data_IF_729695052805
#
_entry.id   IF_729695052805
#
_cell.length_a   1.000
_cell.length_b   1.000
_cell.length_c   1.000
_cell.angle_alpha   90.00
_cell.angle_beta   90.00
_cell.angle_gamma   90.00
#
_symmetry.space_group_name_H-M   'P 1'
#
loop_
_entity.id
_entity.type
_entity.pdbx_description
1 polymer ?
#
# COMPACT_ATOMS: atom_id res chain seq x y z
N UNK A 1 -9.43 18.52 27.40
CA UNK A 1 -8.34 17.52 26.59
C UNK A 1 -8.67 17.64 25.00
N UNK A 2 -8.12 18.52 24.35
CA UNK A 2 -7.74 18.02 23.23
C UNK A 2 -7.85 16.61 22.71
N UNK A 3 -8.56 16.16 21.61
CA UNK A 3 -8.37 14.46 21.48
C UNK A 3 -7.07 14.25 20.36
N UNK A 4 -6.31 13.58 20.92
CA UNK A 4 -4.66 14.09 20.09
C UNK A 4 -5.20 13.18 18.75
N UNK A 5 -4.55 14.23 17.79
CA UNK A 5 -5.00 13.99 16.39
C UNK A 5 -4.36 13.02 16.27
N UNK A 6 -4.54 11.94 15.56
CA UNK A 6 -3.85 10.87 14.38
C UNK A 6 -2.91 11.02 13.52
N UNK A 7 -1.78 11.02 13.06
CA UNK A 7 -0.99 10.80 12.38
C UNK A 7 -1.54 10.15 11.28
N UNK A 8 -1.80 8.70 11.17
CA UNK A 8 -2.18 7.92 9.96
C UNK A 8 -3.88 6.82 10.77
N UNK A 9 -5.08 7.68 10.59
CA UNK A 9 -6.30 7.36 10.58
C UNK A 9 -5.97 6.35 9.91
N UNK A 10 -6.72 4.96 10.58
CA UNK A 10 -7.08 3.73 9.64
C UNK A 10 -8.59 4.11 8.50
N UNK A 11 -8.41 3.83 7.05
CA UNK A 11 -8.80 3.79 6.53
C UNK A 11 -10.50 4.18 6.53
N UNK A 12 -11.33 3.35 7.64
CA UNK A 12 -12.62 3.29 8.13
C UNK A 12 -13.23 4.49 8.59
N UNK A 13 -11.54 5.21 9.03
CA UNK A 13 -11.86 6.39 9.98
C UNK A 13 -11.88 7.69 8.95
N UNK A 14 -10.45 7.75 8.47
CA UNK A 14 -10.73 8.79 7.04
C UNK A 14 -11.36 8.96 6.04
N UNK A 15 -12.30 7.78 5.54
CA UNK A 15 -13.22 7.71 4.70
C UNK A 15 -14.49 7.26 5.31
N UNK A 16 -14.67 7.56 6.45
CA UNK A 16 -15.83 7.46 6.97
C UNK A 16 -17.50 7.60 6.61
N UNK A 17 -17.19 8.97 5.68
CA UNK A 17 -18.15 9.71 5.53
C UNK A 17 -18.31 8.98 3.64
N UNK A 18 -17.67 8.75 3.13
CA UNK A 18 -17.83 8.20 1.65
C UNK A 18 -18.06 6.61 1.85
N UNK A 19 -17.80 6.03 3.30
CA UNK A 19 -18.03 4.35 3.44
C UNK A 19 -19.85 4.57 3.81
N UNK A 20 -20.00 5.49 4.74
CA UNK A 20 -21.29 5.84 5.13
C UNK A 20 -22.62 6.11 3.92
N UNK A 21 -22.06 6.64 3.02
CA UNK A 21 -22.35 7.09 2.17
C UNK A 21 -23.11 5.86 1.07
N UNK A 22 -22.03 4.85 0.42
CA UNK A 22 -22.01 4.50 -0.04
C UNK A 22 -23.17 3.03 0.29
N UNK A 23 -22.92 2.24 1.83
CA UNK A 23 -23.88 1.91 2.77
C UNK A 23 -25.09 2.59 2.24
N UNK A 24 -25.58 3.71 2.92
CA UNK A 24 -26.51 4.20 2.97
C UNK A 24 -27.66 3.68 1.22
N UNK A 25 -27.14 4.11 0.21
CA UNK A 25 -27.20 3.90 -0.90
C UNK A 25 -27.54 2.38 -1.76
N UNK A 26 -26.74 1.83 -0.88
CA UNK A 26 -26.79 0.39 -1.54
C UNK A 26 -27.71 -0.44 -1.35
N UNK A 27 -28.59 -0.89 -2.35
CA UNK A 27 -29.77 -1.43 -2.87
C UNK A 27 -28.97 -3.32 -2.68
N UNK A 28 -28.41 -3.02 -3.17
CA UNK A 28 -28.23 -4.77 -3.76
C UNK A 28 -27.48 -5.43 -2.28
N UNK A 29 -27.61 -7.13 -2.77
CA UNK A 29 -27.30 -7.56 -1.65
C UNK A 29 -26.00 -8.07 -1.18
N UNK A 30 -25.00 -8.01 -0.17
CA UNK A 30 -24.11 -8.18 0.52
C UNK A 30 -23.83 -9.51 1.00
N UNK A 31 -22.77 -10.54 0.55
CA UNK A 31 -22.30 -11.04 1.36
C UNK A 31 -22.67 -11.36 2.63
N UNK A 32 -22.78 -12.87 3.36
CA UNK A 32 -22.52 -12.93 5.19
C UNK A 32 -21.47 -11.71 5.64
N UNK A 33 -21.81 -11.34 6.64
CA UNK A 33 -20.81 -10.02 7.31
C UNK A 33 -20.41 -9.01 6.58
N UNK A 34 -20.58 -8.60 5.43
CA UNK A 34 -20.18 -7.71 4.75
C UNK A 34 -20.93 -6.73 4.49
N UNK A 35 -20.10 -5.57 5.12
CA UNK A 35 -20.94 -4.41 5.21
C UNK A 35 -21.59 -3.33 4.15
N UNK A 36 -21.35 -4.00 3.02
CA UNK A 36 -21.74 -3.74 1.38
C UNK A 36 -22.11 -4.27 0.59
N UNK A 37 -22.59 -4.70 -0.59
CA UNK A 37 -22.42 -5.39 -1.67
C UNK A 37 -21.08 -5.27 -2.24
N UNK A 38 -20.47 -6.22 -3.25
CA UNK A 38 -19.26 -6.06 -4.07
C UNK A 38 -19.39 -5.20 -4.87
N UNK A 39 -20.24 -4.97 -5.04
CA UNK A 39 -20.44 -3.80 -6.26
C UNK A 39 -20.20 -1.98 -5.09
N UNK A 40 -20.74 -2.37 -4.60
CA UNK A 40 -20.32 -0.79 -3.21
C UNK A 40 -19.45 -0.91 -3.65
N UNK A 41 -18.61 -1.94 -2.93
CA UNK A 41 -17.56 -1.77 -2.82
C UNK A 41 -16.27 -1.91 -3.91
N UNK A 42 -16.65 -2.21 -5.26
CA UNK A 42 -15.83 -2.05 -5.97
C UNK A 42 -16.42 -0.13 -6.73
N UNK A 43 -17.07 0.20 -6.49
CA UNK A 43 -17.47 2.32 -6.79
C UNK A 43 -16.86 2.86 -5.37
N UNK A 44 -16.37 2.10 -4.27
CA UNK A 44 -15.32 3.07 -2.96
C UNK A 44 -13.84 3.04 -3.57
N UNK A 45 -13.45 1.35 -4.05
CA UNK A 45 -12.07 1.31 -4.18
C UNK A 45 -12.08 2.26 -5.75
N UNK A 46 -12.57 2.39 -6.74
CA UNK A 46 -12.61 3.09 -8.04
C UNK A 46 -12.77 4.79 -7.56
N UNK A 47 -13.87 5.24 -7.17
CA UNK A 47 -14.57 7.02 -6.80
C UNK A 47 -14.70 7.24 -8.10
N UNK A 48 -14.77 8.19 -7.86
CA UNK A 48 -15.04 9.33 -9.11
C UNK A 48 -16.47 9.75 -9.35
N UNK A 49 -17.17 9.93 -8.22
CA UNK A 49 -18.63 9.95 -8.37
C UNK A 49 -19.22 10.56 -6.90
N UNK A 50 -20.36 11.24 -7.12
CA UNK A 50 -20.84 11.97 -5.68
C UNK A 50 -21.95 11.45 -5.62
N UNK A 51 -22.38 10.37 -4.49
CA UNK A 51 -23.13 9.75 -3.41
C UNK A 51 -23.63 9.98 -2.23
N UNK A 52 -24.87 10.84 -2.30
CA UNK A 52 -25.80 11.10 -0.86
C UNK A 52 -25.26 12.65 -1.16
N UNK A 53 -24.25 13.30 -1.87
CA UNK A 53 -23.81 14.36 -1.83
C UNK A 53 -22.36 14.67 -1.32
N UNK A 54 -21.52 13.34 -1.18
CA UNK A 54 -20.30 12.76 -0.51
C UNK A 54 -19.62 12.47 -1.71
N UNK A 55 -18.92 13.21 -2.27
CA UNK A 55 -17.84 12.82 -3.01
C UNK A 55 -16.86 11.41 -2.85
N UNK A 56 -17.07 10.17 -3.56
CA UNK A 56 -16.32 9.21 -3.29
C UNK A 56 -14.97 8.99 -3.75
N UNK A 57 -13.81 9.30 -3.22
CA UNK A 57 -12.65 9.74 -3.99
C UNK A 57 -12.02 8.27 -4.23
N UNK A 58 -10.99 8.07 -5.10
CA UNK A 58 -10.18 7.30 -5.77
C UNK A 58 -9.18 6.65 -5.04
N UNK A 59 -9.30 5.28 -4.59
CA UNK A 59 -8.63 4.39 -4.11
C UNK A 59 -8.03 3.83 -5.07
N UNK A 60 -8.22 3.71 -5.89
CA UNK A 60 -7.33 2.57 -7.02
C UNK A 60 -7.60 3.36 -8.25
N UNK A 61 -6.35 3.68 -9.08
CA UNK A 61 -6.81 4.26 -10.43
C UNK A 61 -5.90 3.39 -11.36
N UNK A 62 -6.66 2.89 -12.23
CA UNK A 62 -6.19 1.63 -13.09
C UNK A 62 -7.37 0.82 -13.59
N UNK A 63 -7.05 -0.20 -14.09
CA UNK A 63 -8.32 -1.63 -14.60
C UNK A 63 -9.05 -1.57 -14.06
N UNK A 64 -10.63 -1.02 -13.73
CA UNK A 64 -11.79 -1.42 -13.28
C UNK A 64 -11.59 -3.25 -12.76
N UNK A 65 -11.60 -3.84 -14.13
CA UNK A 65 -11.70 -5.03 -13.95
C UNK A 65 -10.80 -5.87 -12.63
N UNK A 66 -9.47 -5.30 -12.46
CA UNK A 66 -8.79 -5.87 -11.39
C UNK A 66 -9.33 -5.98 -10.03
N UNK A 67 -10.22 -4.54 -9.52
CA UNK A 67 -10.65 -4.37 -8.17
C UNK A 67 -12.27 -5.35 -8.31
N UNK A 68 -12.47 -5.42 -9.61
CA UNK A 68 -13.94 -6.70 -9.57
C UNK A 68 -13.09 -7.91 -9.21
N UNK A 69 -12.48 -8.36 -9.76
CA UNK A 69 -11.76 -9.75 -9.42
C UNK A 69 -11.14 -9.80 -8.18
N UNK A 70 -10.79 -8.65 -7.56
CA UNK A 70 -10.28 -9.06 -5.91
C UNK A 70 -11.57 -9.05 -5.11
N UNK A 71 -12.28 -8.10 -5.35
CA UNK A 71 -13.62 -7.83 -4.66
C UNK A 71 -14.89 -9.48 -4.38
N UNK A 72 -14.81 -9.52 -5.97
CA UNK A 72 -15.17 -10.99 -6.29
C UNK A 72 -14.77 -12.81 -5.33
N UNK A 73 -13.09 -12.46 -5.37
CA UNK A 73 -12.11 -13.49 -4.78
C UNK A 73 -12.89 -13.30 -3.06
N UNK A 74 -12.56 -12.41 -2.38
CA UNK A 74 -12.83 -12.48 -1.48
C UNK A 74 -14.73 -12.39 -0.84
N UNK A 75 -15.57 -12.39 -1.78
CA UNK A 75 -16.73 -13.24 -2.03
C UNK A 75 -17.06 -14.91 -2.34
N UNK A 76 -15.82 -16.11 -2.07
CA UNK A 76 -15.45 -16.69 -2.08
C UNK A 76 -14.87 -17.34 -0.84
N UNK A 77 -14.64 -18.84 -0.85
CA UNK A 77 -13.62 -19.33 -0.18
C UNK A 77 -12.66 -18.72 -0.20
N UNK A 78 -11.71 -18.58 -1.20
CA UNK A 78 -10.54 -18.28 -1.66
C UNK A 78 -9.70 -16.85 -0.92
N UNK A 79 -8.65 -16.96 -0.46
CA UNK A 79 -8.07 -16.26 0.00
C UNK A 79 -7.46 -15.15 -1.44
N UNK A 80 -7.42 -13.66 -1.31
CA UNK A 80 -6.74 -13.20 -2.06
C UNK A 80 -5.32 -12.78 -1.98
N UNK A 81 -4.24 -13.03 -2.67
CA UNK A 81 -3.11 -12.51 -3.00
C UNK A 81 -2.98 -11.36 -3.86
N UNK A 82 -2.28 -10.07 -3.87
CA UNK A 82 -2.13 -8.83 -4.57
C UNK A 82 -0.36 -9.24 -4.72
N UNK A 83 -0.57 -9.11 -6.03
CA UNK A 83 0.81 -9.17 -6.21
C UNK A 83 1.18 -7.99 -6.60
N UNK A 84 2.78 -7.54 -7.14
CA UNK A 84 2.90 -6.20 -7.66
C UNK A 84 4.23 -5.86 -7.52
N UNK A 85 5.20 -4.74 -8.41
CA UNK A 85 6.42 -4.58 -7.64
C UNK A 85 6.51 -3.68 -6.76
N UNK A 86 7.36 -3.22 -6.37
CA UNK A 86 7.19 -2.33 -4.88
C UNK A 86 6.55 -0.67 -5.27
N UNK A 87 5.28 -0.55 -4.95
CA UNK A 87 5.18 0.70 -4.99
C UNK A 87 3.61 0.99 -6.02
N UNK A 88 3.34 -0.50 -5.85
CA UNK A 88 1.78 -0.48 -6.62
C UNK A 88 0.87 -0.35 -5.53
N UNK A 89 0.91 0.30 -4.72
CA UNK A 89 -0.24 0.13 -3.92
C UNK A 89 -0.74 -0.98 -3.17
N UNK A 90 -0.46 -2.14 -2.89
CA UNK A 90 -1.35 -3.03 -2.56
C UNK A 90 -1.95 -3.11 -1.15
N UNK A 91 -0.61 -2.77 -0.55
CA UNK A 91 -1.08 -2.58 1.30
C UNK A 91 -1.92 -1.41 1.10
N UNK A 92 -2.17 -0.33 0.39
CA UNK A 92 -3.80 0.85 0.42
C UNK A 92 -4.83 -0.12 0.15
N UNK A 93 -4.56 -0.77 -1.16
CA UNK A 93 -5.56 -1.80 -1.84
C UNK A 93 -6.07 -2.81 -0.66
N UNK A 94 -5.01 -3.26 -0.26
CA UNK A 94 -5.45 -4.00 0.91
C UNK A 94 -6.67 -3.49 1.91
N UNK A 95 -5.82 -2.79 2.23
CA UNK A 95 -6.22 -1.80 4.01
C UNK A 95 -7.85 -1.11 3.75
N UNK A 96 -8.66 -0.86 2.13
CA UNK A 96 -9.28 -0.31 1.99
C UNK A 96 -10.30 -1.20 1.56
N UNK A 97 -9.66 -2.45 0.97
CA UNK A 97 -10.74 -3.63 0.96
C UNK A 97 -10.94 -4.13 2.00
N UNK A 98 -10.66 -4.37 3.08
CA UNK A 98 -10.62 -4.44 4.29
C UNK A 98 -12.07 -3.72 5.39
N UNK A 99 -11.68 -2.58 4.86
CA UNK A 99 -12.09 -1.23 5.48
C UNK A 99 -13.64 -1.53 5.01
N UNK A 100 -13.76 -1.37 3.47
CA UNK A 100 -15.08 -1.61 2.70
C UNK A 100 -15.69 -2.79 3.00
N UNK A 101 -15.24 -3.34 3.32
CA UNK A 101 -15.90 -5.20 3.22
C UNK A 101 -16.23 -5.59 4.62
N UNK A 102 -15.52 -5.36 5.66
CA UNK A 102 -16.04 -5.83 7.36
C UNK A 102 -15.96 -4.47 8.11
N UNK A 103 -14.96 -3.42 7.63
CA UNK A 103 -15.24 -2.07 8.83
C UNK A 103 -14.12 -2.04 9.49
N UNK A 104 -13.15 -3.00 9.14
CA UNK A 104 -12.01 -3.28 10.00
C UNK A 104 -10.71 -3.34 9.20
N UNK A 105 -9.64 -2.77 9.07
CA UNK A 105 -8.26 -2.68 8.54
C UNK A 105 -7.31 -3.09 9.41
N UNK A 106 -7.93 -2.96 10.84
CA UNK A 106 -6.33 -3.34 11.48
C UNK A 106 -5.97 -4.42 12.03
N UNK A 107 -6.82 -5.65 11.42
CA UNK A 107 -6.58 -7.23 11.88
C UNK A 107 -5.19 -7.26 10.83
N UNK A 108 -4.03 -7.13 11.33
CA UNK A 108 -2.79 -6.94 10.48
C UNK A 108 -1.77 -7.69 10.96
N UNK A 109 -1.21 -8.59 10.22
CA UNK A 109 0.28 -9.31 10.61
C UNK A 109 1.02 -8.54 9.14
N UNK A 110 2.19 -8.01 9.79
CA UNK A 110 3.38 -7.49 8.61
C UNK A 110 4.36 -8.65 8.83
N UNK A 111 4.54 -8.91 7.65
CA UNK A 111 5.31 -10.02 7.49
C UNK A 111 6.83 -9.52 7.56
N UNK A 112 7.85 -10.15 8.16
CA UNK A 112 9.41 -10.11 8.41
C UNK A 112 10.16 -11.89 8.30
N UNK A 113 11.38 -11.39 8.35
CA UNK A 113 12.13 -12.30 8.68
C UNK A 113 12.01 -12.93 10.01
N UNK A 114 11.89 -12.56 10.94
CA UNK A 114 11.30 -12.57 12.57
C UNK A 114 9.85 -12.68 12.87
N UNK A 115 8.96 -13.20 11.87
CA UNK A 115 7.94 -13.44 11.90
C UNK A 115 8.07 -14.56 13.03
N UNK A 116 7.15 -14.74 13.75
CA UNK A 116 6.97 -16.58 14.66
C UNK A 116 5.79 -16.60 14.49
N UNK A 117 5.21 -18.19 14.72
CA UNK A 117 4.13 -18.69 14.38
C UNK A 117 2.70 -17.85 15.25
N UNK A 118 3.25 -17.61 16.15
CA UNK A 118 2.28 -16.99 17.41
C UNK A 118 1.26 -15.68 16.89
N UNK A 119 2.33 -14.86 15.57
CA UNK A 119 1.98 -13.97 15.01
C UNK A 119 0.72 -14.31 14.10
N UNK A 120 0.86 -15.19 13.66
CA UNK A 120 -0.03 -16.15 12.63
C UNK A 120 -1.42 -17.05 13.68
N UNK A 121 -0.72 -17.30 14.60
CA UNK A 121 -1.86 -18.50 15.00
C UNK A 121 -2.80 -17.99 16.28
N UNK A 122 -1.79 -18.10 17.72
CA UNK A 122 -2.10 -17.36 18.41
C UNK A 122 -0.96 -17.22 19.32
N UNK A 123 -0.48 -16.77 20.78
CA UNK A 123 0.25 -16.42 21.44
C UNK A 123 -0.68 -16.64 23.03
N UNK A 124 0.47 -16.77 24.35
CA UNK A 124 -0.10 -16.62 25.57
C UNK A 124 0.54 -15.73 26.40
N UNK A 125 -0.58 -15.18 27.61
CA UNK A 125 -0.34 -14.43 28.40
C UNK A 125 0.81 -15.31 29.77
N UNK A 126 1.76 -15.47 29.53
CA UNK A 126 2.45 -16.54 30.07
C UNK A 126 2.65 -16.39 31.60
N UNK A 127 2.38 -15.03 32.17
CA UNK A 127 1.96 -14.73 33.81
C UNK A 127 0.61 -15.71 33.91
N UNK A 128 -0.08 -15.54 33.58
CA UNK A 128 -2.18 -16.69 33.69
C UNK A 128 -1.67 -17.66 33.27
N UNK A 129 -0.76 -18.17 32.03
CA UNK A 129 0.12 -19.61 31.98
C UNK A 129 0.77 -20.10 33.27
N UNK A 130 1.30 -19.83 33.47
CA UNK A 130 2.36 -20.15 34.31
C UNK A 130 1.12 -20.24 36.11
N UNK A 131 0.43 -19.05 36.17
CA UNK A 131 -0.29 -19.23 37.01
C UNK A 131 -1.47 -20.17 37.34
N UNK A 132 -2.48 -20.42 36.19
CA UNK A 132 -3.53 -20.83 35.96
C UNK A 132 -3.41 -21.71 35.01
N UNK A 133 -2.49 -21.96 34.56
CA UNK A 133 -2.50 -23.10 33.17
C UNK A 133 -2.92 -22.74 31.96
N UNK A 134 -3.32 -23.67 30.97
CA UNK A 134 -3.67 -23.28 29.52
C UNK A 134 -5.11 -22.74 29.91
N UNK A 135 -5.86 -21.54 29.59
CA UNK A 135 -7.08 -21.16 29.39
C UNK A 135 -7.39 -20.75 28.52
N UNK A 136 -8.81 -20.65 28.45
CA UNK A 136 -8.87 -19.13 27.10
C UNK A 136 -8.64 -17.52 27.72
N UNK A 137 -8.53 -17.39 29.03
CA UNK A 137 -8.16 -16.33 29.52
C UNK A 137 -6.43 -15.77 29.31
N UNK A 138 -5.58 -16.85 29.35
CA UNK A 138 -3.93 -16.76 28.80
C UNK A 138 -4.06 -17.01 27.32
N UNK A 139 -5.08 -17.35 26.69
CA UNK A 139 -5.14 -17.36 25.15
C UNK A 139 -4.69 -15.67 24.66
N UNK A 140 -3.68 -15.06 23.92
CA UNK A 140 -3.84 -14.29 23.31
C UNK A 140 -3.66 -14.40 21.76
N UNK A 141 -5.40 -13.92 21.33
CA UNK A 141 -5.29 -14.56 19.83
C UNK A 141 -5.15 -13.36 18.96
N UNK A 142 -4.18 -13.98 17.52
CA UNK A 142 -3.54 -13.24 16.32
C UNK A 142 -4.66 -12.61 15.83
N UNK A 143 -4.10 -11.61 14.78
CA UNK A 143 -5.20 -10.66 14.21
C UNK A 143 -6.02 -11.65 13.46
N UNK A 144 -5.37 -12.72 12.85
CA UNK A 144 -5.67 -13.92 12.05
C UNK A 144 -7.12 -14.28 13.12
N UNK A 145 -6.59 -14.92 14.42
CA UNK A 145 -7.65 -15.46 14.38
C UNK A 145 -9.03 -15.13 15.18
N UNK A 146 -8.83 -13.49 15.46
CA UNK A 146 -9.52 -12.63 15.81
C UNK A 146 -10.34 -12.29 14.13
N UNK A 147 -10.04 -11.92 13.60
CA UNK A 147 -10.81 -12.22 11.92
C UNK A 147 -11.70 -13.20 12.28
N UNK A 148 -11.36 -14.60 12.07
CA UNK A 148 -11.89 -15.91 12.42
C UNK A 148 -13.14 -15.76 13.11
N UNK A 149 -12.85 -15.55 14.39
CA UNK A 149 -14.21 -15.42 15.25
C UNK A 149 -15.05 -14.70 14.97
N UNK A 150 -14.99 -13.49 14.41
CA UNK A 150 -15.51 -11.96 14.06
C UNK A 150 -16.25 -12.11 12.42
N UNK A 151 -15.85 -13.09 11.75
CA UNK A 151 -15.70 -13.02 10.12
C UNK A 151 -15.85 -11.72 9.79
N UNK A 152 -14.14 -11.25 9.97
CA UNK A 152 -13.65 -10.06 9.57
C UNK A 152 -12.29 -10.64 8.45
N UNK A 153 -12.11 -9.24 7.32
CA UNK A 153 -10.91 -9.61 6.66
C UNK A 153 -9.32 -9.68 7.66
N UNK A 154 -8.87 -10.62 7.31
CA UNK A 154 -7.33 -10.32 7.88
C UNK A 154 -6.74 -10.29 6.83
N UNK A 155 -5.05 -9.21 6.93
CA UNK A 155 -4.45 -8.48 6.34
C UNK A 155 -3.13 -8.97 6.48
N UNK A 156 -2.18 -9.83 5.63
CA UNK A 156 -1.06 -10.19 5.71
C UNK A 156 0.02 -9.52 4.94
N UNK A 157 0.53 -9.02 5.43
CA UNK A 157 1.34 -7.90 4.17
C UNK A 157 2.54 -8.41 4.43
N UNK A 158 3.33 -8.67 2.62
CA UNK A 158 4.67 -9.29 2.61
C UNK A 158 4.76 -10.45 2.48
N UNK A 159 3.78 -11.17 2.67
CA UNK A 159 3.71 -12.73 3.35
C UNK A 159 4.86 -13.40 2.86
N UNK A 160 5.83 -13.10 0.90
CA UNK A 160 6.60 -13.54 1.35
C UNK A 160 8.14 -13.50 1.72
N UNK A 161 7.98 -12.49 2.68
CA UNK A 161 9.17 -12.61 3.96
C UNK A 161 9.05 -12.79 4.95
N UNK A 162 7.93 -13.78 5.46
CA UNK A 162 7.54 -14.43 6.38
C UNK A 162 8.13 -16.18 6.40
N UNK A 163 8.51 -16.42 7.18
CA UNK A 163 9.78 -18.07 6.72
C UNK A 163 8.75 -18.47 6.75
N UNK A 164 9.39 -19.65 5.65
CA UNK A 164 8.14 -20.95 5.15
C UNK A 164 7.31 -21.65 6.26
N UNK A 165 8.29 -22.21 7.29
CA UNK A 165 7.74 -23.05 8.09
C UNK A 165 6.82 -22.06 8.94
N UNK A 166 6.04 -21.05 8.98
CA UNK A 166 5.09 -20.00 9.74
C UNK A 166 4.06 -19.82 8.59
N UNK A 167 5.11 -19.83 6.93
CA UNK A 167 3.66 -19.87 6.60
C UNK A 167 2.05 -21.00 6.34
N UNK A 168 2.76 -22.65 6.22
CA UNK A 168 2.68 -23.23 6.76
C UNK A 168 1.35 -23.58 7.03
N UNK A 169 1.82 -22.72 8.82
CA UNK A 169 0.56 -22.64 9.38
C UNK A 169 -0.55 -21.87 8.86
N UNK A 170 -0.43 -21.28 7.25
CA UNK A 170 -1.96 -20.34 7.21
C UNK A 170 -2.47 -22.22 6.12
N UNK A 171 -2.35 -23.10 5.54
CA UNK A 171 -2.66 -24.04 5.31
C UNK A 171 -3.99 -24.36 5.98
N UNK A 172 -4.14 -24.86 6.96
CA UNK A 172 -5.26 -24.87 7.83
C UNK A 172 -6.21 -24.24 7.39
N UNK A 173 -5.55 -22.83 8.21
CA UNK A 173 -6.59 -21.99 8.08
C UNK A 173 -7.35 -21.22 6.94
N UNK A 174 -6.89 -21.62 5.73
CA UNK A 174 -7.31 -21.53 4.31
C UNK A 174 -7.84 -22.27 3.90
N UNK A 175 -7.60 -23.93 4.51
CA UNK A 175 -7.72 -24.75 3.50
C UNK A 175 -9.62 -25.15 4.11
N UNK A 176 -9.26 -25.39 5.69
CA UNK A 176 -10.45 -26.24 6.59
C UNK A 176 -10.99 -24.76 7.19
N UNK A 177 -10.77 -23.71 7.64
CA UNK A 177 -10.77 -22.85 7.95
C UNK A 177 -11.43 -22.71 9.17
N UNK A 178 -10.62 -23.68 9.71
CA UNK A 178 -10.29 -23.84 11.17
C UNK A 178 -8.55 -23.40 11.60
N UNK A 179 -8.38 -23.37 13.21
CA UNK A 179 -7.16 -22.98 13.60
C UNK A 179 -7.43 -23.64 15.18
N UNK A 180 -6.49 -25.12 15.17
CA UNK A 180 -6.65 -25.91 16.04
C UNK A 180 -5.95 -25.40 17.31
N UNK A 181 -6.00 -25.54 18.72
CA UNK A 181 -5.85 -25.27 20.12
C UNK A 181 -5.55 -26.45 20.71
N UNK A 182 -4.21 -27.23 20.76
CA UNK A 182 -4.44 -28.25 21.36
C UNK A 182 -4.07 -28.05 22.76
N UNK A 183 -3.96 -27.13 23.39
CA UNK A 183 -3.77 -27.08 25.05
C UNK A 183 -4.64 -26.87 25.39
N UNK A 184 -5.85 -26.31 24.51
CA UNK A 184 -7.26 -26.54 25.70
C UNK A 184 -8.21 -27.52 24.58
N UNK A 185 -7.61 -28.82 24.03
CA UNK A 185 -8.06 -29.66 23.38
C UNK A 185 -9.48 -28.96 22.39
N UNK A 186 -9.03 -28.10 21.40
CA UNK A 186 -10.24 -27.61 20.69
C UNK A 186 -9.72 -26.80 19.36
N UNK A 187 -10.67 -26.25 18.99
CA UNK A 187 -10.25 -25.15 17.72
C UNK A 187 -11.13 -24.02 17.59
N UNK A 188 -10.78 -23.07 16.86
CA UNK A 188 -11.33 -21.83 16.29
C UNK A 188 -11.51 -22.23 15.18
N UNK A 189 -12.92 -22.24 14.39
CA UNK A 189 -13.76 -22.40 13.23
C UNK A 189 -14.27 -20.60 12.94
N UNK A 190 -13.77 -20.29 11.44
CA UNK A 190 -14.31 -19.45 10.77
C UNK A 190 -15.48 -19.22 10.73
N UNK A 191 -16.24 -17.71 11.24
CA UNK A 191 -17.26 -17.64 11.46
C UNK A 191 -17.66 -16.77 9.83
N UNK A 192 -18.99 -16.83 9.16
CA UNK A 192 -19.23 -16.31 8.14
C UNK A 192 -18.80 -15.03 7.28
N UNK A 193 -17.84 -14.48 6.45
CA UNK A 193 -17.69 -13.18 6.01
C UNK A 193 -16.36 -13.34 6.32
N UNK A 194 -15.43 -14.36 7.34
CA UNK A 194 -13.84 -13.89 7.36
C UNK A 194 -13.12 -15.29 5.81
N UNK A 195 -12.23 -13.50 5.81
CA UNK A 195 -11.26 -14.53 4.54
C UNK A 195 -9.80 -13.72 4.89
N UNK A 196 -9.21 -14.03 3.76
CA UNK A 196 -7.59 -13.01 4.25
C UNK A 196 -7.50 -12.38 2.77
N UNK A 197 -6.50 -11.51 2.66
CA UNK A 197 -5.56 -10.46 1.98
C UNK A 197 -4.51 -10.71 2.27
N UNK A 198 -3.48 -10.91 1.48
CA UNK A 198 -1.90 -11.27 1.16
C UNK A 198 -1.76 -10.41 0.09
N UNK A 199 -0.38 -9.93 0.40
CA UNK A 199 0.73 -8.36 -0.26
C UNK A 199 1.98 -9.68 -0.28
N UNK A 200 2.62 -9.48 -1.35
CA UNK A 200 3.71 -9.94 -2.09
C UNK A 200 4.64 -9.36 -3.21
N UNK A 201 5.51 -8.94 -3.35
CA UNK A 201 6.38 -8.33 -4.14
C UNK A 201 6.29 -9.70 -5.30
N UNK A 202 6.52 -9.68 -6.38
CA UNK A 202 7.11 -10.58 -7.45
C UNK A 202 8.57 -10.63 -8.04
N UNK A 203 9.27 -9.61 -7.03
CA UNK A 203 10.42 -9.63 -7.61
C UNK A 203 11.81 -9.17 -6.29
N UNK A 204 11.15 -9.60 -5.60
CA UNK A 204 11.91 -9.31 -4.47
C UNK A 204 13.14 -10.32 -4.10
N UNK A 205 14.26 -10.20 -4.52
CA UNK A 205 15.32 -11.32 -3.94
C UNK A 205 15.51 -11.43 -2.23
N UNK A 206 15.65 -12.50 -1.94
CA UNK A 206 15.79 -13.16 -0.45
C UNK A 206 14.19 -13.46 0.33
N UNK A 207 13.72 -13.54 -0.39
CA UNK A 207 12.17 -13.81 0.00
C UNK A 207 11.87 -15.57 -0.24
N UNK A 208 11.19 -15.86 0.52
CA UNK A 208 11.01 -17.47 0.53
C UNK A 208 9.49 -17.33 0.06
N UNK A 209 10.02 -18.47 -1.33
CA UNK A 209 8.62 -18.98 -1.98
C UNK A 209 7.57 -19.45 -1.74
N UNK A 210 6.91 -18.94 -2.20
CA UNK A 210 5.18 -20.03 -1.39
C UNK A 210 5.37 -21.15 -1.93
N UNK A 211 4.82 -22.15 -0.76
CA UNK A 211 5.09 -23.11 -0.86
C UNK A 211 3.90 -23.55 -2.26
N UNK A 212 3.58 -24.63 -2.81
CA UNK A 212 2.92 -24.91 -4.57
C UNK A 212 1.09 -25.23 -3.25
N UNK A 213 1.58 -25.78 -2.21
CA UNK A 213 0.06 -26.13 -1.22
C UNK A 213 0.11 -24.98 -0.52
N UNK A 214 0.32 -23.69 -0.58
CA UNK A 214 -0.22 -22.39 -0.10
C UNK A 214 -0.80 -21.64 -1.04
N UNK A 215 0.30 -21.59 -2.29
CA UNK A 215 -0.16 -20.87 -3.55
C UNK A 215 -1.84 -20.96 -4.05
N UNK A 216 -1.92 -22.63 -4.09
CA UNK A 216 -3.15 -22.76 -4.72
C UNK A 216 -4.21 -22.47 -3.59
N UNK A 217 -4.16 -22.02 -2.34
CA UNK A 217 -5.26 -21.21 -1.60
C UNK A 217 -5.46 -19.77 -1.98
N UNK A 218 -4.99 -19.30 -2.40
CA UNK A 218 -4.96 -17.84 -2.76
C UNK A 218 -5.43 -17.79 -4.37
N UNK A 219 -6.23 -16.59 -4.64
CA UNK A 219 -6.67 -16.17 -5.97
C UNK A 219 -5.35 -14.97 -6.32
N UNK A 220 -5.01 -14.94 -7.12
CA UNK A 220 -3.70 -14.23 -7.61
C UNK A 220 -4.23 -13.09 -8.05
N UNK A 221 -3.93 -11.71 -8.03
CA UNK A 221 -4.44 -10.64 -8.70
C UNK A 221 -2.88 -9.56 -8.43
N UNK A 222 -2.64 -9.37 -9.56
CA UNK A 222 -1.45 -8.54 -10.30
C UNK A 222 -2.18 -7.29 -10.18
N UNK A 223 -1.45 -6.14 -9.57
CA UNK A 223 -1.63 -4.80 -9.34
C UNK A 223 -0.39 -3.84 -10.42
N UNK A 224 -0.39 -3.95 -12.08
CA UNK A 224 0.45 -3.25 -12.44
C UNK A 224 0.76 -1.78 -11.94
N UNK A 225 1.79 -1.07 -12.37
CA UNK A 225 2.17 0.13 -12.40
C UNK A 225 1.31 0.75 -12.82
N UNK A 226 1.15 1.86 -12.81
CA UNK A 226 0.34 3.33 -13.30
C UNK A 226 0.23 3.11 -14.81
N UNK A 227 -0.32 3.24 -15.79
CA UNK A 227 -0.33 2.68 -17.32
C UNK A 227 0.06 4.25 -18.06
N UNK A 228 -0.86 5.31 -17.39
CA UNK A 228 -0.21 6.40 -18.18
C UNK A 228 0.73 7.21 -17.15
N UNK A 229 1.34 8.40 -17.60
CA UNK A 229 2.17 9.37 -16.84
C UNK A 229 1.20 10.23 -16.12
N UNK A 230 0.24 10.61 -16.39
CA UNK A 230 -1.07 11.13 -15.98
C UNK A 230 -1.73 10.54 -15.20
N UNK A 231 -1.91 9.33 -15.12
CA UNK A 231 -2.52 8.40 -14.16
C UNK A 231 -1.61 8.52 -12.94
N UNK A 232 -0.14 8.56 -12.64
CA UNK A 232 0.26 8.88 -11.76
C UNK A 232 0.85 9.72 -11.56
N UNK A 233 0.49 10.96 -12.27
CA UNK A 233 0.52 12.35 -12.14
C UNK A 233 -0.76 12.64 -10.64
N UNK A 234 -1.81 12.07 -11.00
CA UNK A 234 -2.89 11.77 -10.51
C UNK A 234 -2.74 11.39 -9.27
N UNK A 235 -2.45 10.28 -9.30
CA UNK A 235 -1.89 9.33 -7.84
C UNK A 235 -1.46 10.07 -6.70
N UNK A 236 -0.08 11.15 -7.60
CA UNK A 236 1.01 11.52 -6.26
C UNK A 236 -0.06 12.93 -5.94
N UNK A 237 -0.62 13.40 -7.01
CA UNK A 237 -1.11 15.08 -6.43
C UNK A 237 -2.42 14.85 -5.43
N UNK A 238 -3.13 13.44 -5.35
CA UNK A 238 -3.88 13.24 -4.62
C UNK A 238 -3.07 12.95 -3.23
N UNK A 239 -2.41 11.77 -3.14
CA UNK A 239 -1.66 11.56 -2.19
C UNK A 239 -1.03 12.69 -1.32
N UNK A 240 -0.54 13.75 -2.14
CA UNK A 240 0.59 14.31 -1.49
C UNK A 240 -0.74 15.47 -0.83
N UNK A 241 -1.75 15.74 -1.13
CA UNK A 241 -2.82 16.48 -0.63
C UNK A 241 -3.09 15.85 0.45
N UNK A 242 -3.35 14.89 0.26
CA UNK A 242 -3.83 13.85 1.83
C UNK A 242 -2.71 13.94 3.06
N UNK A 243 -1.37 13.61 2.30
CA UNK A 243 -0.74 13.57 3.30
C UNK A 243 -0.12 14.79 3.87
N UNK A 244 -0.12 16.27 3.02
CA UNK A 244 0.09 17.31 3.74
C UNK A 244 -0.91 17.80 4.53
N UNK A 245 -2.44 17.79 4.42
CA UNK A 245 -3.07 17.84 5.10
C UNK A 245 -3.29 17.30 6.72
N UNK A 246 -2.77 16.21 6.39
CA UNK A 246 -2.89 15.05 7.70
C UNK A 246 -1.36 15.51 8.79
N UNK A 247 -0.32 16.01 8.22
CA UNK A 247 1.02 16.53 8.56
C UNK A 247 0.43 17.98 8.83
N UNK A 248 -0.66 18.31 8.60
CA UNK A 248 -0.72 19.86 9.05
C UNK A 248 0.36 21.07 8.30
N UNK A 249 1.08 20.80 6.97
CA UNK A 249 2.09 21.46 6.74
C UNK A 249 1.10 22.64 5.93
N UNK A 250 2.06 23.87 5.72
CA UNK A 250 1.63 25.01 4.77
C UNK A 250 1.08 24.72 4.28
N UNK A 251 -0.27 25.93 3.17
CA UNK A 251 0.14 25.68 2.36
C UNK A 251 0.45 25.92 1.02
N UNK A 252 1.11 25.16 0.57
CA UNK A 252 1.72 25.61 -0.69
C UNK A 252 1.13 25.34 -2.38
N UNK A 253 1.26 26.63 -3.01
CA UNK A 253 0.89 26.68 -4.52
C UNK A 253 1.91 25.37 -4.91
N UNK A 254 1.24 24.03 -5.34
CA UNK A 254 2.04 23.39 -6.01
C UNK A 254 1.59 23.07 -7.37
N UNK A 255 2.74 23.18 -7.86
CA UNK A 255 2.55 23.58 -9.61
C UNK A 255 2.57 21.92 -9.88
N UNK A 256 1.60 21.51 -10.49
CA UNK A 256 1.25 20.45 -11.54
C UNK A 256 2.41 19.86 -12.11
N UNK A 257 2.85 20.48 -12.65
CA UNK A 257 4.57 20.88 -13.68
C UNK A 257 5.41 20.73 -12.45
N UNK A 258 5.62 20.43 -12.12
CA UNK A 258 6.58 20.24 -10.45
C UNK A 258 6.39 18.62 -10.08
N UNK A 259 4.98 18.39 -9.86
CA UNK A 259 4.75 16.51 -9.65
C UNK A 259 5.04 16.23 -11.14
N UNK A 260 4.62 16.84 -12.07
CA UNK A 260 4.63 16.07 -13.03
C UNK A 260 6.24 15.99 -13.53
N UNK A 261 7.17 16.97 -13.00
CA UNK A 261 8.57 16.54 -13.32
C UNK A 261 9.47 15.94 -12.69
N UNK A 262 8.88 15.92 -11.51
CA UNK A 262 9.01 14.64 -10.44
C UNK A 262 9.03 12.95 -11.15
N UNK A 263 7.81 12.54 -11.32
CA UNK A 263 7.11 11.59 -12.00
C UNK A 263 7.45 11.45 -13.31
N UNK A 264 7.69 12.25 -13.69
CA UNK A 264 8.08 11.67 -15.46
C UNK A 264 9.82 11.28 -15.20
N UNK A 265 10.77 12.18 -14.20
CA UNK A 265 12.03 11.47 -13.61
C UNK A 265 11.81 10.44 -13.76
N UNK A 266 10.79 9.57 -12.55
CA UNK A 266 11.03 8.60 -11.59
C UNK A 266 10.65 7.26 -13.01
N UNK A 267 9.47 8.48 -13.56
CA UNK A 267 8.92 6.66 -14.98
C UNK A 267 10.30 6.41 -15.82
N UNK A 268 11.11 7.71 -16.32
CA UNK A 268 12.08 7.30 -16.85
C UNK A 268 13.11 6.39 -16.62
N UNK A 269 13.92 6.69 -15.58
CA UNK A 269 14.65 6.02 -14.99
C UNK A 269 14.72 5.02 -14.56
N UNK A 270 13.00 4.80 -14.49
CA UNK A 270 12.38 3.21 -13.93
C UNK A 270 11.98 2.17 -15.04
N UNK A 271 11.90 2.74 -16.34
CA UNK A 271 11.60 2.29 -17.49
C UNK A 271 12.47 2.05 -18.47
N UNK A 272 13.89 2.59 -18.41
CA UNK A 272 15.06 2.64 -18.72
C UNK A 272 14.91 3.22 -19.84
N UNK A 273 13.60 4.06 -20.28
CA UNK A 273 13.42 5.04 -21.82
C UNK A 273 12.78 6.29 -21.19
N UNK A 274 13.36 7.59 -22.17
CA UNK A 274 12.73 9.15 -22.34
C UNK A 274 11.38 8.49 -22.44
N UNK A 275 10.14 9.44 -21.86
CA UNK A 275 8.90 9.78 -22.21
C UNK A 275 8.67 9.64 -23.60
N UNK A 276 9.40 9.90 -24.56
CA UNK A 276 9.35 10.01 -25.57
C UNK A 276 10.16 8.97 -26.81
N UNK A 277 10.35 7.82 -25.50
CA UNK A 277 10.96 6.57 -26.31
C UNK A 277 12.06 6.80 -27.45
N UNK A 278 12.73 7.65 -27.05
CA UNK A 278 14.43 7.87 -28.37
C UNK A 278 15.00 7.57 -27.49
N UNK A 279 15.09 7.78 -26.62
CA UNK A 279 16.46 7.63 -25.79
C UNK A 279 16.24 6.43 -24.96
N UNK A 280 17.30 5.05 -24.98
CA UNK A 280 17.30 4.41 -23.51
C UNK A 280 18.34 4.52 -23.03
N UNK A 281 17.78 4.71 -21.33
CA UNK A 281 18.59 5.07 -20.28
C UNK A 281 18.72 4.11 -19.51
N UNK A 282 19.66 4.28 -18.54
CA UNK A 282 20.70 3.23 -17.58
C UNK A 282 19.88 3.37 -16.58
N UNK A 283 19.24 2.48 -16.04
CA UNK A 283 18.49 1.85 -14.53
C UNK A 283 19.55 2.45 -13.55
N UNK A 284 19.00 3.28 -12.41
CA UNK A 284 19.28 2.94 -11.08
C UNK A 284 19.46 1.67 -10.53
N UNK A 285 19.84 1.46 -9.25
CA UNK A 285 19.63 0.48 -8.34
C UNK A 285 18.26 0.21 -7.61
N UNK A 286 17.78 1.23 -7.55
CA UNK A 286 17.01 1.61 -6.89
C UNK A 286 15.91 1.23 -7.82
N UNK A 287 14.22 1.04 -7.07
CA UNK A 287 13.05 0.66 -7.66
C UNK A 287 12.36 2.17 -7.84
N UNK A 288 12.77 3.42 -8.29
CA UNK A 288 11.72 4.41 -8.56
C UNK A 288 9.76 4.29 -7.93
N UNK A 289 9.90 3.71 -6.87
CA UNK A 289 8.61 3.92 -7.17
C UNK A 289 7.45 5.01 -6.78
N UNK A 290 6.13 4.93 -7.03
CA UNK A 290 5.14 6.02 -7.36
C UNK A 290 4.87 7.00 -5.52
N UNK A 291 5.61 5.58 -4.44
CA UNK A 291 5.49 5.87 -3.36
C UNK A 291 6.81 7.13 -2.85
N UNK A 292 8.02 6.53 -3.63
CA UNK A 292 9.01 7.78 -2.88
C UNK A 292 8.62 8.61 -3.82
N UNK A 293 8.50 8.86 -5.37
CA UNK A 293 7.92 10.28 -5.87
C UNK A 293 6.85 11.02 -5.02
N UNK A 294 5.91 10.15 -4.69
CA UNK A 294 4.75 11.24 -3.05
C UNK A 294 5.84 11.70 -2.08
N UNK A 295 6.97 10.94 -1.53
CA UNK A 295 7.79 11.28 -0.66
C UNK A 295 8.61 12.52 -1.38
N UNK A 296 9.03 12.58 -2.29
CA UNK A 296 10.08 13.49 -2.39
C UNK A 296 9.03 15.16 -2.98
N UNK A 297 7.97 14.72 -3.12
CA UNK A 297 7.27 16.04 -3.17
C UNK A 297 6.66 16.02 -2.08
N UNK A 298 5.97 15.38 -1.13
CA UNK A 298 5.98 15.97 0.10
C UNK A 298 7.11 16.34 0.86
N UNK A 299 8.19 15.78 0.99
CA UNK A 299 9.56 16.57 1.14
C UNK A 299 9.69 18.47 0.40
N UNK A 300 9.65 18.44 -0.58
CA UNK A 300 9.99 19.91 -1.58
C UNK A 300 8.91 20.98 -0.54
N UNK A 301 7.45 19.87 -0.62
CA UNK A 301 6.27 21.06 -0.05
C UNK A 301 6.96 21.20 1.21
N UNK A 302 7.38 20.61 1.98
CA UNK A 302 8.07 21.38 3.57
C UNK A 302 9.25 21.82 3.33
N UNK A 303 10.22 21.77 2.24
CA UNK A 303 11.32 22.67 2.54
C UNK A 303 10.74 23.86 2.05
N UNK A 304 9.80 24.02 0.61
CA UNK A 304 9.19 25.13 0.29
C UNK A 304 8.85 26.24 1.60
N UNK A 305 7.56 25.26 2.86
CA UNK A 305 7.19 25.82 3.41
C UNK A 305 7.69 26.27 4.46
N UNK A 306 8.76 25.74 4.90
CA UNK A 306 9.43 25.83 6.19
C UNK A 306 11.11 26.20 5.96
N UNK A 307 11.91 26.46 4.59
CA UNK A 307 12.66 27.36 4.36
C UNK A 307 13.22 27.99 3.38
N UNK A 308 11.91 27.80 2.31
CA UNK A 308 11.91 28.67 1.48
C UNK A 308 10.82 29.86 0.95
N UNK A 309 10.53 30.29 0.05
CA UNK A 309 9.43 31.66 -0.23
C UNK A 309 8.03 31.18 -0.45
N UNK A 310 7.77 29.59 0.01
CA UNK A 310 6.06 29.01 0.48
C UNK A 310 5.58 28.70 -1.45
N UNK A 311 7.23 28.59 -2.25
CA UNK A 311 5.88 28.33 -3.65
C UNK A 311 6.99 26.71 -4.19
N UNK A 312 6.70 25.69 -4.10
CA UNK A 312 7.45 24.60 -4.94
C UNK A 312 8.39 24.88 -5.85
N UNK A 313 9.38 24.58 -5.97
CA UNK A 313 10.68 24.68 -7.05
C UNK A 313 11.43 23.99 -7.44
N UNK A 314 11.98 23.62 -8.41
CA UNK A 314 12.86 22.39 -8.53
C UNK A 314 13.87 22.42 -7.79
N UNK A 315 14.68 23.60 -7.15
CA UNK A 315 15.36 23.54 -6.46
C UNK A 315 14.82 22.50 -4.80
N UNK A 316 13.76 23.10 -4.81
CA UNK A 316 12.93 22.20 -3.50
C UNK A 316 12.83 20.26 -3.53
N UNK A 317 12.46 19.83 -4.68
CA UNK A 317 12.73 18.57 -5.17
C UNK A 317 13.77 17.48 -5.40
N UNK A 318 14.69 18.40 -6.11
CA UNK A 318 16.28 18.14 -6.56
C UNK A 318 16.86 17.42 -5.41
N UNK A 319 17.30 17.55 -4.14
CA UNK A 319 17.84 16.71 -3.14
C UNK A 319 17.19 15.56 -2.50
N UNK A 320 16.02 15.66 -2.75
CA UNK A 320 14.94 14.53 -2.69
C UNK A 320 14.67 13.35 -3.63
N UNK A 321 14.71 14.27 -5.08
CA UNK A 321 14.76 12.87 -6.25
C UNK A 321 16.34 12.62 -6.26
N UNK A 322 17.60 13.12 -5.82
CA UNK A 322 18.85 12.67 -5.90
C UNK A 322 19.07 11.46 -5.15
N UNK A 323 18.23 11.94 -3.70
CA UNK A 323 18.58 10.97 -2.74
C UNK A 323 17.58 9.92 -2.61
N UNK A 324 16.61 9.65 -3.44
CA UNK A 324 15.74 8.62 -4.04
C UNK A 324 16.76 7.41 -5.42
N UNK A 325 17.28 8.25 -6.51
CA UNK A 325 17.87 7.70 -7.30
C UNK A 325 18.86 7.19 -7.06
N UNK A 326 19.87 7.89 -6.61
CA UNK A 326 21.48 7.61 -5.58
C UNK A 326 21.54 7.03 -4.72
N UNK A 327 20.85 5.42 -4.66
CA UNK A 327 21.28 4.57 -3.81
C UNK A 327 22.93 4.37 -3.07
N UNK A 328 23.37 3.40 -4.38
CA UNK A 328 24.74 3.70 -4.64
C UNK A 328 25.14 4.97 -5.17
N UNK A 329 26.18 5.15 -4.15
CA UNK A 329 27.21 6.49 -4.43
C UNK A 329 28.16 6.46 -5.64
N UNK A 330 28.89 5.23 -6.22
CA UNK A 330 29.36 5.08 -7.17
C UNK A 330 28.47 4.99 -8.35
N UNK A 331 27.95 4.01 -8.46
CA UNK A 331 27.04 3.35 -9.78
C UNK A 331 25.69 4.11 -9.98
N UNK A 332 25.07 4.51 -9.38
CA UNK A 332 23.78 5.15 -9.66
C UNK A 332 24.66 7.20 -9.23
N UNK A 333 25.42 7.33 -9.07
CA UNK A 333 25.30 8.62 -9.27
C UNK A 333 25.95 8.75 -11.02
N UNK A 334 26.77 8.05 -11.26
CA UNK A 334 27.21 7.75 -12.95
C UNK A 334 25.35 7.78 -13.57
N UNK A 335 24.33 6.62 -13.61
CA UNK A 335 23.42 6.97 -14.62
C UNK A 335 22.62 8.30 -13.89
N UNK A 336 22.68 8.83 -12.81
CA UNK A 336 22.37 10.08 -12.59
C UNK A 336 22.89 11.13 -13.68
N UNK A 337 23.80 11.85 -13.18
CA UNK A 337 24.60 12.14 -14.58
C UNK A 337 24.65 12.51 -15.24
N UNK A 338 24.29 10.99 -16.56
CA UNK A 338 24.64 10.78 -17.55
C UNK A 338 22.82 11.11 -18.01
N UNK A 339 22.36 11.03 -17.11
CA UNK A 339 20.89 11.75 -17.49
C UNK A 339 20.74 12.47 -17.74
N UNK A 340 21.34 13.96 -16.16
CA UNK A 340 20.87 15.35 -16.67
C UNK A 340 21.27 15.40 -17.49
N UNK A 341 22.84 14.75 -18.31
CA UNK A 341 23.29 15.48 -19.20
C UNK A 341 23.28 15.40 -20.59
N UNK A 342 22.31 13.66 -21.10
CA UNK A 342 21.82 13.32 -22.01
C UNK A 342 20.38 13.65 -22.47
N UNK A 343 19.65 14.09 -21.14
CA UNK A 343 17.78 14.41 -21.44
C UNK A 343 17.73 15.78 -20.69
N UNK A 344 18.08 16.42 -19.06
CA UNK A 344 17.14 16.94 -18.70
C UNK A 344 18.04 18.30 -18.70
N UNK A 345 19.17 18.26 -19.19
CA UNK A 345 19.88 19.82 -20.21
C UNK A 345 19.41 20.20 -21.19
N UNK A 346 18.74 18.96 -22.61
CA UNK A 346 18.52 19.50 -23.49
C UNK A 346 17.01 19.59 -23.46
N UNK A 347 15.88 19.34 -22.37
CA UNK A 347 14.47 19.30 -22.44
C UNK A 347 14.25 20.72 -21.72
N UNK A 348 13.62 21.53 -23.04
CA UNK A 348 12.93 23.27 -22.85
C UNK A 348 12.01 22.73 -21.15
N UNK A 349 12.53 23.52 -20.85
CA UNK A 349 11.71 24.44 -19.23
C UNK A 349 12.46 23.70 -18.31
N UNK A 350 13.64 22.95 -18.62
CA UNK A 350 14.04 22.00 -17.29
C UNK A 350 15.67 22.99 -16.52
N UNK A 351 16.15 23.41 -17.15
CA UNK A 351 17.09 24.34 -17.20
C UNK A 351 17.22 24.57 -15.07
N UNK A 352 16.49 24.83 -14.40
CA UNK A 352 16.40 25.26 -13.04
C UNK A 352 16.39 24.00 -12.31
N UNK A 353 16.03 22.86 -13.00
CA UNK A 353 15.87 21.84 -12.40
C UNK A 353 17.37 21.15 -12.39
N UNK A 354 17.97 21.16 -13.74
CA UNK A 354 18.90 20.63 -14.17
C UNK A 354 20.22 21.46 -13.18
N UNK A 355 20.20 22.78 -13.55
CA UNK A 355 21.07 23.39 -12.09
C UNK A 355 20.77 22.90 -10.51
N UNK A 356 19.88 23.10 -10.24
CA UNK A 356 19.44 22.53 -8.67
C UNK A 356 20.06 21.19 -8.21
N UNK A 357 19.83 19.97 -9.83
CA UNK A 357 20.43 18.99 -9.59
C UNK A 357 21.57 18.52 -9.43
N UNK A 358 22.71 18.96 -10.16
CA UNK A 358 23.59 19.01 -10.53
C UNK A 358 24.40 20.22 -9.13
N UNK A 359 23.78 20.87 -8.42
CA UNK A 359 24.70 21.76 -6.91
C UNK A 359 24.42 20.83 -6.51
N UNK A 360 23.37 19.65 -5.88
CA UNK A 360 23.14 18.85 -4.74
C UNK A 360 24.15 17.25 -4.60
N UNK A 361 24.74 17.19 -5.91
CA UNK A 361 25.93 16.46 -6.30
C UNK A 361 26.99 16.83 -5.55
N UNK A 362 27.30 18.04 -5.23
CA UNK A 362 28.83 19.08 -5.31
C UNK A 362 28.57 19.55 -3.89
N UNK A 363 27.58 19.35 -3.15
CA UNK A 363 27.49 19.47 -2.06
C UNK A 363 27.56 18.47 -1.09
#
# INVERSE_FOLDING_TARGET
>A
MTEATLLRPHAEQLFAAELAALRTADALPAPPNWLMSPHAVVRYLLGGETVEGVEITPKYIGPRRIIEVAVATLATDRALLLLGVPGTAKTWVSEHLAAAVTGDSTLLVQGTAGTVEEAVRYGWNYARLIAEGPSQQALVPSPIMTAMRDGKIARLEELTRIPSEVQDALITVLSEKTLPIPELGGEVQATQGFNVIATANDRDRGVNDLSSALRRRFNTVVLPLPASLDDEVEIVTRRVADISGSLQLPEVPTSAEEIRRVVTVFRELRSGLTADGRNKLKQPSGTLSTAEAISVVTQGIAMSAHFGDGVLRPADTAAGIVGAVVKDPVNDAVVWLEYLEAVVRERDGWADFYRASRDVLHS
#
